data_IF_638312454608
#
_entry.id   IF_638312454608
#
_cell.length_a   1.000
_cell.length_b   1.000
_cell.length_c   1.000
_cell.angle_alpha   90.00
_cell.angle_beta   90.00
_cell.angle_gamma   90.00
#
_symmetry.space_group_name_H-M   'P 1'
#
loop_
_entity.id
_entity.type
_entity.pdbx_description
1 polymer ?
#
# COMPACT_ATOMS: atom_id res chain seq x y z
N UNK A 1 36.49 -0.94 -13.66
CA UNK A 1 35.46 -1.78 -14.46
C UNK A 1 34.57 -2.60 -13.92
N UNK A 2 33.43 -2.08 -13.18
CA UNK A 2 32.18 -3.29 -12.78
C UNK A 2 30.97 -2.13 -12.67
N UNK A 3 29.92 -2.90 -13.71
CA UNK A 3 28.94 -1.87 -14.00
C UNK A 3 27.98 -2.06 -13.46
N UNK A 4 27.25 -2.41 -12.33
CA UNK A 4 25.65 -2.03 -12.56
C UNK A 4 24.77 -3.26 -12.21
N UNK A 5 25.14 -4.21 -11.31
CA UNK A 5 24.43 -5.02 -10.77
C UNK A 5 23.30 -4.06 -9.75
N UNK A 6 22.53 -3.61 -10.78
CA UNK A 6 20.45 -3.36 -10.56
C UNK A 6 20.26 -4.64 -10.21
N UNK A 7 20.12 -5.29 -8.74
CA UNK A 7 19.77 -6.29 -8.34
C UNK A 7 18.28 -5.87 -8.62
N UNK A 8 17.64 -7.28 -9.33
CA UNK A 8 16.62 -7.79 -10.09
C UNK A 8 15.70 -7.47 -8.65
N UNK A 9 14.52 -6.51 -8.77
CA UNK A 9 13.60 -6.63 -7.47
C UNK A 9 12.82 -7.80 -7.05
N UNK A 10 13.24 -8.23 -5.99
CA UNK A 10 12.10 -9.75 -5.19
C UNK A 10 11.06 -9.59 -5.89
N UNK A 11 10.71 -10.72 -6.37
CA UNK A 11 9.19 -11.12 -6.61
C UNK A 11 8.24 -10.63 -5.58
N UNK A 12 7.41 -9.59 -5.53
CA UNK A 12 6.43 -9.02 -4.43
C UNK A 12 5.46 -10.13 -3.53
N UNK A 13 5.35 -10.18 -2.95
CA UNK A 13 4.09 -11.01 -1.85
C UNK A 13 2.91 -10.13 -1.92
N UNK A 14 1.59 -10.38 -2.43
CA UNK A 14 -0.07 -10.37 -2.12
C UNK A 14 0.14 -11.01 -0.84
N UNK A 15 -0.42 -10.07 0.18
CA UNK A 15 -1.29 -10.86 1.39
C UNK A 15 -2.26 -10.67 1.70
N UNK A 16 -3.32 -11.74 1.87
CA UNK A 16 -4.74 -11.60 1.86
C UNK A 16 -5.13 -12.17 3.59
N UNK A 17 -5.40 -11.40 4.56
CA UNK A 17 -6.58 -11.71 5.25
C UNK A 17 -8.10 -12.26 5.62
N UNK A 18 -8.50 -12.23 4.22
CA UNK A 18 -9.74 -12.55 4.17
C UNK A 18 -10.26 -13.02 2.56
N UNK A 19 -11.48 -13.68 2.26
CA UNK A 19 -11.70 -14.36 1.15
C UNK A 19 -11.96 -13.01 -0.03
N UNK A 20 -12.73 -12.19 0.55
CA UNK A 20 -12.64 -11.22 -0.53
C UNK A 20 -11.35 -10.29 -1.11
N UNK A 21 -10.46 -10.63 -0.26
CA UNK A 21 -8.88 -9.87 -0.34
C UNK A 21 -8.28 -10.60 -1.63
N UNK A 22 -8.64 -11.76 -1.04
CA UNK A 22 -8.12 -13.16 -1.85
C UNK A 22 -8.19 -13.15 -3.24
N UNK A 23 -9.27 -12.95 -4.04
CA UNK A 23 -10.21 -12.76 -5.17
C UNK A 23 -9.10 -11.24 -5.62
N UNK A 24 -9.17 -10.04 -5.10
CA UNK A 24 -8.45 -8.99 -5.25
C UNK A 24 -7.37 -9.43 -5.82
N UNK A 25 -6.19 -10.30 -5.23
CA UNK A 25 -5.02 -10.57 -5.35
C UNK A 25 -4.83 -11.28 -6.48
N UNK A 26 -5.78 -12.39 -6.12
CA UNK A 26 -5.48 -13.07 -7.61
C UNK A 26 -5.30 -12.21 -9.01
N UNK A 27 -6.31 -11.34 -9.33
CA UNK A 27 -6.43 -10.21 -10.39
C UNK A 27 -5.54 -9.26 -10.82
N UNK A 28 -4.95 -9.36 -8.97
CA UNK A 28 -3.44 -8.36 -8.81
C UNK A 28 -2.27 -8.98 -9.39
N UNK A 29 -2.03 -10.30 -9.22
CA UNK A 29 -0.92 -11.14 -9.71
C UNK A 29 -0.84 -11.59 -10.76
N UNK A 30 -2.21 -11.73 -12.29
CA UNK A 30 -2.16 -11.75 -13.22
C UNK A 30 -1.51 -10.57 -13.64
N UNK A 31 -1.31 -9.21 -13.44
CA UNK A 31 -0.62 -8.10 -13.59
C UNK A 31 1.00 -7.63 -13.29
N UNK A 32 1.07 -8.06 -12.00
CA UNK A 32 2.18 -7.90 -11.25
C UNK A 32 3.38 -8.84 -10.95
N UNK A 33 3.18 -9.65 -11.41
CA UNK A 33 4.25 -11.11 -11.43
C UNK A 33 4.26 -11.48 -9.83
N UNK A 34 3.44 -11.59 -9.10
CA UNK A 34 3.40 -11.73 -7.61
C UNK A 34 3.05 -12.70 -6.99
N UNK A 35 3.60 -13.16 -5.79
CA UNK A 35 2.86 -14.40 -5.20
C UNK A 35 1.88 -14.16 -4.22
N UNK A 36 0.82 -14.98 -4.00
CA UNK A 36 -0.13 -14.77 -3.07
C UNK A 36 0.10 -15.60 -1.85
N UNK A 37 0.15 -14.64 -0.70
CA UNK A 37 -0.18 -15.64 0.55
C UNK A 37 -1.41 -15.10 1.35
N UNK A 38 -2.24 -16.28 2.16
CA UNK A 38 -3.35 -16.00 2.21
C UNK A 38 -3.14 -16.27 3.64
N UNK A 39 -4.37 -16.02 4.75
CA UNK A 39 -4.08 -16.23 6.12
C UNK A 39 -5.01 -17.85 6.23
N UNK A 40 -3.97 -18.86 7.01
CA UNK A 40 -3.80 -20.16 6.67
C UNK A 40 -5.94 -20.39 7.28
N UNK A 41 -6.14 -19.67 7.72
CA UNK A 41 -8.06 -20.04 8.40
C UNK A 41 -8.73 -19.30 7.45
N UNK A 42 -8.59 -18.34 7.27
CA UNK A 42 -9.31 -17.20 6.34
C UNK A 42 -9.07 -17.31 4.62
N UNK A 43 -8.47 -17.89 4.39
CA UNK A 43 -7.69 -18.18 3.02
C UNK A 43 -7.56 -19.06 2.38
N UNK A 44 -8.03 -20.15 2.99
CA UNK A 44 -7.95 -21.77 2.43
C UNK A 44 -7.50 -21.75 1.13
N UNK A 45 -8.23 -21.10 0.35
CA UNK A 45 -7.62 -21.43 -1.15
C UNK A 45 -6.79 -20.70 -1.68
N UNK A 46 -5.75 -20.16 -0.91
CA UNK A 46 -4.14 -19.45 -1.57
C UNK A 46 -3.26 -20.31 -1.81
N UNK A 47 -2.46 -19.89 -2.63
CA UNK A 47 -1.15 -20.63 -3.25
C UNK A 47 -0.63 -20.91 -1.94
N UNK A 48 -0.07 -19.84 -1.01
CA UNK A 48 0.84 -19.97 0.03
C UNK A 48 0.21 -19.91 1.58
N UNK A 49 0.34 -20.12 2.60
CA UNK A 49 -0.35 -19.51 3.81
C UNK A 49 0.64 -19.46 4.96
N UNK A 50 0.13 -18.55 5.74
CA UNK A 50 0.71 -18.15 7.17
C UNK A 50 -0.34 -17.90 7.88
N UNK A 51 0.67 -18.36 8.95
CA UNK A 51 -0.76 -18.09 10.45
C UNK A 51 -0.78 -16.77 11.08
N UNK A 52 0.54 -16.25 11.86
CA UNK A 52 0.33 -14.55 12.06
C UNK A 52 0.70 -13.72 10.96
N UNK A 53 -0.24 -12.45 10.94
CA UNK A 53 0.13 -11.87 9.78
C UNK A 53 1.32 -11.02 10.39
N UNK A 54 1.39 -10.27 11.84
CA UNK A 54 2.81 -9.57 11.84
C UNK A 54 4.12 -10.22 11.78
N UNK A 55 4.53 -11.51 11.92
CA UNK A 55 6.11 -11.76 11.93
C UNK A 55 6.37 -12.51 10.21
N UNK A 56 5.09 -12.85 9.70
CA UNK A 56 5.11 -12.85 8.35
C UNK A 56 5.56 -11.78 7.45
N UNK A 57 4.83 -10.80 7.81
CA UNK A 57 4.95 -9.22 7.09
C UNK A 57 6.37 -8.85 6.93
N UNK A 58 6.82 -8.85 8.78
CA UNK A 58 8.14 -8.69 9.44
C UNK A 58 9.56 -9.41 8.16
N UNK A 59 9.28 -11.09 8.14
CA UNK A 59 10.07 -11.61 8.04
C UNK A 59 10.19 -11.10 6.44
N UNK A 60 9.05 -11.18 5.37
CA UNK A 60 9.48 -10.88 3.97
C UNK A 60 9.91 -9.30 3.93
N UNK A 61 9.72 -8.61 4.47
CA UNK A 61 9.94 -6.85 4.88
C UNK A 61 11.58 -7.57 5.20
N UNK A 62 11.81 -8.05 6.05
CA UNK A 62 14.03 -8.03 6.56
C UNK A 62 14.26 -8.81 5.29
N UNK A 63 13.94 -9.87 4.48
CA UNK A 63 13.97 -10.23 3.33
C UNK A 63 14.64 -9.45 2.20
N UNK A 64 13.99 -8.28 2.36
CA UNK A 64 14.17 -7.47 1.05
C UNK A 64 12.58 -7.62 0.22
N UNK A 65 12.23 -8.38 0.12
CA UNK A 65 10.82 -9.05 -0.62
C UNK A 65 9.76 -7.76 -0.65
N UNK A 66 9.49 -7.07 -1.62
CA UNK A 66 7.91 -5.93 -1.57
C UNK A 66 6.96 -6.80 -1.05
N UNK A 67 6.43 -6.01 0.22
CA UNK A 67 5.15 -6.37 0.53
C UNK A 67 3.87 -5.64 0.11
N UNK A 68 2.73 -6.34 -0.54
CA UNK A 68 1.47 -5.60 -1.07
C UNK A 68 0.20 -6.32 -0.13
N UNK A 69 -0.30 -5.37 0.67
CA UNK A 69 -1.23 -6.07 2.08
C UNK A 69 -2.36 -5.77 1.28
N UNK A 70 -3.22 -6.32 0.97
CA UNK A 70 -5.02 -6.36 0.92
C UNK A 70 -5.30 -6.22 2.54
N UNK A 71 -5.49 -4.82 2.97
CA UNK A 71 -5.55 -5.35 4.49
C UNK A 71 -5.69 -3.15 4.86
N UNK A 72 -5.87 -3.42 6.01
CA UNK A 72 -5.82 -1.71 6.96
C UNK A 72 -4.16 -1.45 6.41
N UNK A 73 -3.89 -0.86 6.20
CA UNK A 73 -2.23 0.06 6.55
C UNK A 73 -1.46 0.51 8.11
N UNK A 74 -2.38 0.20 9.20
CA UNK A 74 -2.77 -0.42 10.38
C UNK A 74 -1.78 -1.44 10.67
N UNK A 75 -1.91 -2.13 9.84
CA UNK A 75 -1.57 -3.85 10.14
C UNK A 75 -0.13 -3.74 9.36
N UNK A 76 0.06 -3.46 8.35
CA UNK A 76 1.81 -3.45 7.75
C UNK A 76 2.14 -2.65 8.73
N UNK A 77 2.63 -1.02 8.75
CA UNK A 77 3.23 -0.07 9.47
C UNK A 77 3.36 -1.29 10.66
N UNK A 78 2.91 -1.40 11.52
CA UNK A 78 3.06 -1.80 13.38
C UNK A 78 3.94 -3.26 12.94
N UNK A 79 3.77 -3.93 11.95
CA UNK A 79 4.67 -4.94 11.39
C UNK A 79 5.70 -4.61 11.10
N UNK A 80 6.32 -4.00 10.37
CA UNK A 80 7.43 -3.15 9.57
C UNK A 80 8.42 -2.40 10.63
N UNK A 81 7.21 -1.18 11.32
CA UNK A 81 8.27 -0.11 12.25
C UNK A 81 9.36 -0.59 13.44
N UNK A 82 8.99 -2.01 13.67
CA UNK A 82 10.35 -2.22 14.88
C UNK A 82 11.94 -2.39 13.56
N UNK A 83 11.91 -2.53 12.64
CA UNK A 83 12.46 -2.83 11.16
C UNK A 83 13.12 -2.06 10.43
N UNK A 84 12.12 -0.85 10.10
CA UNK A 84 12.44 0.26 9.66
C UNK A 84 14.19 0.60 9.85
N UNK A 85 15.02 0.14 8.97
CA UNK A 85 16.82 0.99 8.97
C UNK A 85 17.19 2.38 7.93
N UNK A 86 16.75 1.82 6.76
CA UNK A 86 17.06 3.06 5.79
C UNK A 86 16.16 3.46 5.14
N UNK A 87 15.73 4.81 4.51
CA UNK A 87 14.72 4.78 3.73
C UNK A 87 15.28 4.83 2.26
N UNK A 88 16.37 4.38 1.55
CA UNK A 88 17.12 3.62 0.24
C UNK A 88 17.88 2.26 0.70
N UNK A 89 17.08 1.28 1.57
CA UNK A 89 17.28 0.19 1.68
C UNK A 89 16.09 -0.77 2.18
N UNK A 90 14.94 -0.39 2.62
CA UNK A 90 13.72 -0.85 3.37
C UNK A 90 12.92 -1.57 1.77
N UNK A 91 12.52 -2.33 1.78
CA UNK A 91 11.97 -2.98 1.11
C UNK A 91 10.46 -1.69 0.76
N UNK A 92 9.98 -2.40 -0.05
CA UNK A 92 8.95 -1.34 -0.54
C UNK A 92 7.83 -2.34 0.26
N UNK A 93 6.67 -1.38 0.85
CA UNK A 93 5.30 -1.94 1.16
C UNK A 93 4.00 -0.79 1.06
N UNK A 94 3.24 -1.56 0.74
CA UNK A 94 2.32 -1.31 -0.02
C UNK A 94 1.03 -1.21 0.48
N UNK A 95 -0.12 -0.55 0.59
CA UNK A 95 -1.65 -0.72 1.14
C UNK A 95 -2.53 -0.92 0.49
N UNK A 96 -3.32 -1.80 -0.32
CA UNK A 96 -4.43 -2.27 -1.22
C UNK A 96 -5.83 -2.25 -0.43
N UNK A 97 -7.12 -0.86 -0.46
CA UNK A 97 -8.22 -1.45 0.35
C UNK A 97 -9.17 -2.45 -0.61
N UNK A 98 -9.53 -3.31 0.37
CA UNK A 98 -10.27 -4.86 0.09
C UNK A 98 -11.03 -4.62 -0.91
N UNK A 99 -12.04 -3.03 -1.71
CA UNK A 99 -12.00 -2.76 -2.77
C UNK A 99 -11.62 -2.93 -3.88
N UNK A 100 -10.11 -2.91 -3.83
CA UNK A 100 -8.95 -2.85 -5.30
C UNK A 100 -8.59 -1.53 -5.47
N UNK A 101 -9.56 -0.75 -5.63
CA UNK A 101 -9.50 0.72 -6.23
C UNK A 101 -8.38 1.41 -5.67
N UNK A 102 -7.94 1.30 -4.46
CA UNK A 102 -7.33 1.98 -3.73
C UNK A 102 -5.64 1.58 -3.36
N UNK A 103 -4.50 1.96 -3.56
CA UNK A 103 -3.22 1.41 -3.35
C UNK A 103 -2.27 2.61 -2.98
N UNK A 104 -1.74 2.62 -1.44
CA UNK A 104 -1.28 3.49 -0.58
C UNK A 104 0.17 2.89 -0.48
N UNK A 105 1.06 3.58 -1.54
CA UNK A 105 2.69 2.98 -0.90
C UNK A 105 2.99 3.71 0.69
N UNK A 106 3.66 3.04 1.28
CA UNK A 106 3.72 2.97 3.17
C UNK A 106 5.08 3.46 3.17
N UNK A 107 6.66 2.53 2.58
CA UNK A 107 7.69 2.45 2.55
C UNK A 107 8.07 2.05 1.30
N UNK A 108 9.26 3.01 1.35
CA UNK A 108 10.29 2.06 -0.04
C UNK A 108 10.53 2.89 -1.10
N UNK A 109 9.80 4.14 -0.97
CA UNK A 109 9.81 5.13 -2.37
C UNK A 109 10.80 5.08 -3.00
N UNK A 110 12.04 5.30 -2.54
CA UNK A 110 12.87 5.09 -3.50
C UNK A 110 13.49 3.69 -4.37
N UNK A 111 12.61 2.60 -3.59
CA UNK A 111 12.83 1.04 -4.47
C UNK A 111 11.28 0.42 -4.75
N UNK A 112 11.01 1.48 -5.62
CA UNK A 112 9.64 1.59 -6.73
C UNK A 112 8.24 1.23 -6.15
N UNK A 113 8.33 1.69 -4.65
CA UNK A 113 7.22 1.46 -3.88
C UNK A 113 5.98 2.49 -4.62
N UNK A 114 6.40 3.70 -5.05
CA UNK A 114 5.36 4.40 -6.02
C UNK A 114 4.84 3.74 -7.20
N UNK A 115 5.82 3.22 -8.03
CA UNK A 115 5.91 2.43 -9.06
C UNK A 115 5.02 1.38 -8.95
N UNK A 116 5.28 1.03 -7.74
CA UNK A 116 4.58 -0.65 -7.86
C UNK A 116 3.26 -0.30 -7.40
N UNK A 117 2.53 0.79 -6.56
CA UNK A 117 1.52 1.24 -6.36
C UNK A 117 0.93 1.62 -7.85
N UNK A 118 1.46 2.32 -8.38
CA UNK A 118 0.79 2.62 -9.73
C UNK A 118 0.44 1.31 -10.81
N UNK A 119 1.28 0.60 -10.83
CA UNK A 119 0.80 -0.89 -11.35
C UNK A 119 -0.27 -1.62 -10.54
N UNK A 120 -0.33 -1.94 -9.26
CA UNK A 120 -1.50 -1.96 -8.72
C UNK A 120 -2.37 -1.28 -8.67
N UNK A 121 -2.68 0.16 -8.90
CA UNK A 121 -4.11 0.88 -9.45
C UNK A 121 -4.22 0.50 -10.56
N UNK A 122 -3.09 0.88 -11.38
CA UNK A 122 -3.49 0.39 -13.02
C UNK A 122 -3.82 -0.88 -13.08
N UNK A 123 -3.40 -1.92 -12.42
CA UNK A 123 -4.29 -3.58 -12.94
C UNK A 123 -5.68 -3.69 -12.48
N UNK A 124 -5.52 -3.12 -11.05
CA UNK A 124 -7.00 -2.59 -10.59
C UNK A 124 -8.37 -2.00 -11.42
N UNK A 125 -7.81 -1.33 -12.20
CA UNK A 125 -8.77 -0.68 -12.54
C UNK A 125 -9.27 -1.31 -14.80
N UNK A 126 -8.46 -2.20 -15.13
CA UNK A 126 -8.97 -3.23 -15.62
C UNK A 126 -10.03 -4.12 -15.24
N UNK A 127 -9.85 -4.64 -14.10
CA UNK A 127 -10.53 -5.64 -13.40
C UNK A 127 -11.62 -5.62 -12.33
N UNK A 128 -11.77 -4.54 -12.04
CA UNK A 128 -13.25 -3.90 -11.46
C UNK A 128 -14.03 -2.44 -11.86
N UNK A 129 -15.12 -2.94 -11.82
CA UNK A 129 -16.24 -1.82 -11.92
C UNK A 129 -16.45 -0.49 -11.34
N UNK A 130 -15.57 0.47 -11.05
CA UNK A 130 -15.74 1.53 -10.03
C UNK A 130 -15.32 2.74 -10.66
N UNK A 131 -15.86 4.21 -10.68
CA UNK A 131 -15.47 5.18 -11.24
C UNK A 131 -14.07 5.87 -10.44
N UNK A 132 -14.08 5.30 -9.33
CA UNK A 132 -13.30 6.23 -8.40
C UNK A 132 -11.53 5.73 -8.08
N UNK A 133 -10.61 6.51 -8.52
CA UNK A 133 -9.10 5.94 -9.28
C UNK A 133 -8.18 6.62 -8.55
N UNK A 134 -6.89 6.09 -7.97
CA UNK A 134 -6.01 6.60 -7.37
C UNK A 134 -6.00 7.89 -5.96
N UNK A 135 -5.40 7.07 -5.39
CA UNK A 135 -4.47 7.90 -4.22
C UNK A 135 -2.84 6.92 -4.45
N UNK A 136 -2.05 7.77 -5.08
CA UNK A 136 -1.01 7.57 -5.09
C UNK A 136 0.11 8.74 -3.82
N UNK A 137 -0.47 8.30 -2.66
CA UNK A 137 -0.02 9.39 -1.89
C UNK A 137 1.94 9.66 -1.96
N UNK A 138 2.17 11.01 -1.96
CA UNK A 138 2.99 11.68 -1.70
C UNK A 138 4.47 11.13 -3.10
N UNK A 139 4.16 11.53 -3.95
CA UNK A 139 5.86 11.96 -4.53
C UNK A 139 6.04 13.21 -5.14
N UNK A 140 5.23 14.39 -5.47
CA UNK A 140 4.72 15.82 -6.05
C UNK A 140 5.08 16.88 -4.81
N UNK A 141 4.37 16.53 -3.91
CA UNK A 141 4.17 17.73 -2.77
C UNK A 141 4.95 17.87 -1.62
N UNK A 142 6.46 16.75 -1.84
CA UNK A 142 7.35 17.04 -0.59
C UNK A 142 8.49 17.12 -1.41
N UNK A 143 8.72 16.68 -2.61
CA UNK A 143 10.15 16.44 -3.44
C UNK A 143 10.56 18.34 -3.42
N UNK A 144 9.56 19.41 -3.69
CA UNK A 144 10.70 20.60 -3.68
C UNK A 144 9.85 21.99 -2.56
N UNK A 145 10.94 21.64 -1.33
CA UNK A 145 10.54 22.51 -0.39
C UNK A 145 11.95 23.56 -0.18
N UNK A 146 13.04 23.23 -1.07
CA UNK A 146 14.50 23.90 -1.06
C UNK A 146 14.43 24.50 -2.34
N UNK A 147 13.50 25.30 -3.14
CA UNK A 147 13.07 26.29 -3.90
C UNK A 147 12.35 26.87 -3.99
N UNK A 148 11.13 26.81 -2.91
CA UNK A 148 10.27 28.39 -2.34
C UNK A 148 10.57 28.87 -1.73
N UNK A 149 11.00 30.65 -1.04
CA UNK A 149 11.30 31.11 -0.50
C UNK A 149 10.77 30.22 1.31
N UNK A 150 11.41 30.48 2.02
CA UNK A 150 10.65 29.86 3.86
C UNK A 150 9.52 30.55 4.25
N UNK A 151 8.53 30.02 4.25
CA UNK A 151 7.94 29.87 5.77
C UNK A 151 8.23 29.06 6.54
N UNK A 152 8.03 29.25 8.06
CA UNK A 152 8.61 27.81 9.11
C UNK A 152 7.01 27.05 8.97
N UNK A 153 7.65 25.48 9.04
CA UNK A 153 6.64 24.43 9.00
C UNK A 153 6.49 24.22 10.68
N UNK A 154 5.42 24.87 11.32
CA UNK A 154 4.98 24.64 12.23
C UNK A 154 4.70 23.32 13.07
N UNK A 155 5.04 22.51 13.62
CA UNK A 155 5.08 21.15 14.38
C UNK A 155 3.34 21.03 14.52
N UNK A 156 2.54 20.56 14.02
CA UNK A 156 0.82 20.26 14.35
C UNK A 156 1.69 18.98 15.16
N UNK A 157 1.18 19.68 16.41
CA UNK A 157 0.57 18.58 17.95
C UNK A 157 -0.53 17.60 17.16
N UNK A 158 -0.23 16.39 17.21
CA UNK A 158 -1.19 15.12 17.28
C UNK A 158 -1.85 15.49 15.85
N UNK A 159 -1.43 14.58 14.85
CA UNK A 159 -2.59 14.29 13.77
C UNK A 159 -3.20 13.04 14.21
N UNK A 160 -4.32 13.04 14.33
CA UNK A 160 -5.13 11.80 14.78
C UNK A 160 -5.58 11.12 13.39
N UNK A 161 -5.28 9.76 13.50
CA UNK A 161 -5.40 9.03 11.98
C UNK A 161 -7.00 8.78 12.04
N UNK A 162 -7.41 9.21 12.33
CA UNK A 162 -8.99 9.83 11.64
C UNK A 162 -9.31 10.63 11.08
N UNK A 163 -8.80 11.69 10.80
CA UNK A 163 -8.66 12.76 9.92
C UNK A 163 -8.28 12.89 8.93
N UNK A 164 -7.53 12.01 8.54
CA UNK A 164 -6.46 11.33 6.95
C UNK A 164 -7.88 10.30 6.23
N UNK A 165 -8.35 9.71 7.06
CA UNK A 165 -9.27 8.72 6.74
C UNK A 165 -10.68 8.88 6.31
N UNK A 166 -10.87 10.30 6.67
CA UNK A 166 -12.90 11.14 6.90
C UNK A 166 -13.15 11.89 6.24
N UNK A 167 -12.32 12.70 4.72
CA UNK A 167 -12.13 13.97 4.74
C UNK A 167 -12.09 14.09 3.18
N UNK A 168 -13.29 12.78 2.85
CA UNK A 168 -14.21 12.75 1.60
C UNK A 168 -15.42 12.17 1.76
N UNK A 169 -16.21 12.03 2.46
CA UNK A 169 -17.61 11.35 2.41
C UNK A 169 -18.09 12.83 1.96
N UNK A 170 -19.18 13.09 0.78
CA UNK A 170 -19.80 13.89 0.48
C UNK A 170 -20.95 14.22 1.46
N UNK A 171 -20.68 15.55 2.23
CA UNK A 171 -22.19 16.10 2.94
C UNK A 171 -23.44 15.75 1.85
N UNK A 172 -24.30 14.78 1.90
CA UNK A 172 -25.62 14.81 1.00
C UNK A 172 -26.71 15.67 2.12
N UNK A 173 -26.61 17.05 1.63
CA UNK A 173 -27.86 17.89 1.35
C UNK A 173 -29.17 17.64 1.30
N UNK A 174 -29.69 17.45 2.49
CA UNK A 174 -30.82 17.15 2.08
C UNK A 174 -31.69 18.22 2.11
N UNK A 175 -32.26 18.52 1.66
CA UNK A 175 -33.49 19.81 0.73
C UNK A 175 -34.87 19.48 1.39
N UNK A 176 -34.96 19.76 2.83
CA UNK A 176 -36.38 19.46 2.93
C UNK A 176 -37.25 20.37 1.84
N UNK A 177 -38.04 20.03 1.48
CA UNK A 177 -39.38 20.71 0.57
C UNK A 177 -40.57 20.41 2.01
N UNK A 178 -40.85 21.68 2.29
CA UNK A 178 -42.03 21.94 3.21
C UNK A 178 -43.15 21.82 1.94
N UNK A 179 -43.90 20.92 2.29
CA UNK A 179 -46.01 21.01 2.28
C UNK A 179 -46.31 21.20 3.41
#
# INVERSE_FOLDING_TARGET
MDQLTASQPARPVILCLSKAGLAIARRLAEVIDADIHGHAVRCPDAPHHFGKATPHIADLFCSGRPVIGICAAGILIRAVAPHLRHKGTDAPVIAVAESGNVAVPLVGGHHGAITLARQVADGSGRALPSPRRAMTAGASRWTNHRQAGGLPIRRPRSVSCRSCWQATAPSSTVTASTG
#
